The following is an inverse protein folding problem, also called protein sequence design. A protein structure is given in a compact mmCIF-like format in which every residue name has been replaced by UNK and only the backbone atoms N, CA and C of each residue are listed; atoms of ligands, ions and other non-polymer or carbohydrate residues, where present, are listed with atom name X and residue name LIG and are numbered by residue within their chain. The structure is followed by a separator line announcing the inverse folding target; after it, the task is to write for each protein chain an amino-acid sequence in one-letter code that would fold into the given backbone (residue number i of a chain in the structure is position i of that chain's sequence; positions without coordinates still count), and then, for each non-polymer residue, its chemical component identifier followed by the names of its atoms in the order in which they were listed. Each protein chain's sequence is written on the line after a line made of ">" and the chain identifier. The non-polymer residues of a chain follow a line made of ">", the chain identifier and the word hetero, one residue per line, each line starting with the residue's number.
data_IF_328373458744
#
_entry.id   IF_328373458744
#
_cell.length_a   1.000
_cell.length_b   1.000
_cell.length_c   1.000
_cell.angle_alpha   90.00
_cell.angle_beta   90.00
_cell.angle_gamma   90.00
#
_symmetry.space_group_name_H-M   'P 1'
#
loop_
_entity.id
_entity.type
_entity.pdbx_description
1 polymer ?
#
# COMPACT_ATOMS: atom_id res chain seq x y z
N UNK A 1 -9.15 9.93 27.14
CA UNK A 1 -7.71 10.57 26.61
C UNK A 1 -7.94 10.31 24.79
N UNK A 2 -8.67 11.67 23.79
CA UNK A 2 -8.58 11.26 22.46
C UNK A 2 -7.39 11.24 22.14
N UNK A 3 -7.62 9.05 21.79
CA UNK A 3 -6.55 8.82 21.04
C UNK A 3 -6.11 9.58 19.66
N UNK A 4 -4.55 9.77 19.77
CA UNK A 4 -4.03 10.85 19.07
C UNK A 4 -4.11 10.17 17.49
N UNK A 5 -4.78 11.09 16.61
CA UNK A 5 -5.40 10.77 15.57
C UNK A 5 -4.31 10.17 14.49
N UNK A 6 -5.18 8.74 14.61
CA UNK A 6 -3.74 8.26 13.40
C UNK A 6 -3.82 8.80 11.80
N UNK A 7 -3.38 10.29 12.02
CA UNK A 7 -2.82 10.70 11.08
C UNK A 7 -2.14 9.86 9.52
N UNK A 8 -2.36 9.72 8.74
CA UNK A 8 -1.45 8.92 7.61
C UNK A 8 -0.08 9.91 7.56
N UNK A 9 1.25 8.92 8.02
CA UNK A 9 2.28 8.95 7.53
C UNK A 9 3.17 9.28 6.06
N UNK A 10 3.33 10.55 5.65
CA UNK A 10 3.52 10.34 4.47
C UNK A 10 5.33 9.57 3.82
N UNK A 11 5.21 8.38 3.03
CA UNK A 11 6.34 7.98 2.68
C UNK A 11 6.60 7.77 1.61
N UNK A 12 7.80 8.13 1.24
CA UNK A 12 8.45 8.05 -0.36
C UNK A 12 8.77 6.29 -0.67
N UNK A 13 8.11 5.79 -1.91
CA UNK A 13 8.44 4.37 -2.39
C UNK A 13 9.37 4.73 -3.74
N UNK A 14 10.07 3.85 -3.90
CA UNK A 14 10.77 3.54 -5.18
C UNK A 14 10.68 2.04 -6.04
N UNK A 15 10.02 2.13 -6.81
CA UNK A 15 9.96 1.16 -7.41
C UNK A 15 10.66 1.02 -8.86
N UNK A 16 11.13 -0.38 -9.30
CA UNK A 16 11.62 -0.35 -10.29
C UNK A 16 10.53 -0.29 -11.47
N UNK A 17 11.00 -0.13 -12.92
CA UNK A 17 10.26 0.32 -14.00
C UNK A 17 9.36 -0.95 -14.06
N UNK A 18 9.99 -2.27 -13.89
CA UNK A 18 9.26 -3.43 -14.44
C UNK A 18 8.03 -3.35 -13.42
N UNK A 19 8.29 -2.58 -12.10
CA UNK A 19 6.36 -2.87 -11.49
C UNK A 19 6.07 -1.66 -11.19
N UNK A 20 6.45 -0.40 -11.66
CA UNK A 20 5.59 0.52 -11.44
C UNK A 20 4.60 0.74 -12.85
N UNK A 21 5.04 0.16 -14.26
CA UNK A 21 3.75 0.45 -15.00
C UNK A 21 3.03 -1.04 -14.49
N UNK A 22 2.37 -1.96 -14.46
CA UNK A 22 2.09 -2.99 -13.82
C UNK A 22 0.81 -2.22 -12.89
N UNK A 23 1.35 -1.48 -11.61
CA UNK A 23 0.74 -1.19 -10.58
C UNK A 23 -0.10 0.19 -11.21
N UNK A 24 0.94 0.98 -12.36
CA UNK A 24 -0.13 2.19 -12.66
C UNK A 24 -1.28 1.60 -13.23
N UNK A 25 -1.51 0.19 -14.20
CA UNK A 25 -2.46 -0.31 -14.96
C UNK A 25 -3.61 -0.83 -14.26
N UNK A 26 -3.21 -1.36 -12.85
CA UNK A 26 -4.27 -2.02 -12.12
C UNK A 26 -4.77 -0.77 -11.52
N UNK A 27 -4.42 0.16 -10.88
CA UNK A 27 -4.87 1.07 -10.35
C UNK A 27 -5.71 1.98 -11.32
N UNK A 28 -5.56 1.91 -12.52
CA UNK A 28 -6.63 2.48 -13.22
C UNK A 28 -7.81 1.18 -13.58
N UNK A 29 -7.16 -0.32 -13.88
CA UNK A 29 -8.92 -1.01 -13.89
C UNK A 29 -9.17 -1.11 -12.52
N UNK A 30 -9.08 -0.63 -11.32
CA UNK A 30 -9.70 -0.85 -10.09
C UNK A 30 -10.45 0.11 -9.59
N UNK A 31 -10.22 1.17 -10.45
CA UNK A 31 -10.62 2.72 -10.00
C UNK A 31 -10.30 2.82 -8.52
N UNK A 32 -8.72 2.92 -8.13
CA UNK A 32 -8.50 3.27 -7.18
C UNK A 32 -7.21 4.22 -7.61
N UNK A 33 -6.21 4.61 -6.32
CA UNK A 33 -5.00 5.09 -6.57
C UNK A 33 -3.69 4.00 -6.18
N UNK A 34 -3.12 4.81 -6.93
CA UNK A 34 -1.64 3.95 -6.13
C UNK A 34 -1.36 3.84 -5.46
N UNK A 35 -1.64 4.37 -4.40
CA UNK A 35 -1.40 4.83 -2.86
C UNK A 35 -2.17 4.17 -2.04
N UNK A 36 -3.55 3.64 -2.02
CA UNK A 36 -4.87 2.60 -1.90
C UNK A 36 -3.99 1.23 -2.33
N UNK A 37 -3.51 0.67 -3.45
CA UNK A 37 -2.82 -0.47 -3.65
C UNK A 37 -1.88 -0.94 -2.81
N UNK A 38 -1.01 0.37 -2.47
CA UNK A 38 0.23 -0.03 -2.09
C UNK A 38 0.42 -0.02 -0.73
N UNK A 39 -0.95 0.82 0.19
CA UNK A 39 -1.40 0.28 1.09
C UNK A 39 -1.88 -0.85 1.89
N UNK A 40 -2.81 -1.62 0.55
CA UNK A 40 -3.25 -3.02 0.59
C UNK A 40 -1.86 -3.68 0.69
N UNK A 41 -1.12 -3.73 -0.30
CA UNK A 41 0.26 -4.52 -0.41
C UNK A 41 0.89 -4.48 1.27
N UNK A 42 1.32 -3.20 1.94
CA UNK A 42 2.10 -3.02 3.47
C UNK A 42 0.35 -4.39 3.92
N UNK A 43 -0.75 -3.74 4.22
CA UNK A 43 -1.30 -4.54 5.30
C UNK A 43 -1.25 -6.21 4.95
N UNK A 44 -1.32 -6.37 4.02
CA UNK A 44 -1.06 -8.31 3.14
C UNK A 44 0.07 -8.25 4.16
N UNK A 45 1.49 -7.98 3.69
CA UNK A 45 2.66 -8.54 3.97
C UNK A 45 2.59 -8.40 5.35
N UNK A 46 1.96 -7.71 6.58
CA UNK A 46 2.12 -7.81 7.69
C UNK A 46 1.07 -9.21 7.87
N UNK A 47 0.28 -9.33 7.51
CA UNK A 47 -0.84 -10.32 7.62
C UNK A 47 -0.70 -11.67 7.73
N UNK A 48 0.15 -11.46 6.50
CA UNK A 48 1.16 -13.12 5.57
C UNK A 48 2.16 -13.33 7.16
N UNK A 49 2.74 -12.46 7.91
CA UNK A 49 3.74 -12.41 9.08
C UNK A 49 3.27 -12.82 10.34
N UNK A 50 1.67 -12.72 10.16
CA UNK A 50 0.98 -12.91 11.95
C UNK A 50 0.76 -14.64 11.69
N UNK A 51 0.47 -14.84 10.46
CA UNK A 51 -0.40 -16.32 9.68
C UNK A 51 1.09 -17.01 10.15
N UNK A 52 2.22 -16.94 10.39
CA UNK A 52 3.26 -18.10 10.19
C UNK A 52 4.04 -18.10 11.66
N UNK A 53 3.22 -17.27 12.62
CA UNK A 53 3.32 -17.56 14.04
C UNK A 53 2.39 -18.58 14.66
#
# INVERSE_FOLDING_TARGET
>A
MKSEQNKPTDVRFRLEKELYDPLKELAKKEERSMNYLMNKAVELLLDQKSAKA
#
